data_IF_810182117416
#
_entry.id   IF_810182117416
#
_cell.length_a   1.000
_cell.length_b   1.000
_cell.length_c   1.000
_cell.angle_alpha   90.00
_cell.angle_beta   90.00
_cell.angle_gamma   90.00
#
_symmetry.space_group_name_H-M   'P 1'
#
loop_
_entity.id
_entity.type
_entity.pdbx_description
1 polymer ?
#
# COMPACT_ATOMS: atom_id res chain seq x y z
N UNK A 1 -73.38 -17.85 -39.67
CA UNK A 1 -71.83 -19.16 -39.15
C UNK A 1 -70.73 -18.52 -40.21
N UNK A 2 -70.44 -17.35 -39.80
CA UNK A 2 -69.58 -16.29 -39.37
C UNK A 2 -68.64 -16.78 -38.71
N UNK A 3 -67.30 -16.69 -38.94
CA UNK A 3 -66.42 -16.78 -38.45
C UNK A 3 -64.90 -15.67 -39.13
N UNK A 4 -65.34 -14.57 -37.59
CA UNK A 4 -64.76 -13.63 -38.59
C UNK A 4 -63.48 -13.75 -37.72
N UNK A 5 -62.48 -13.72 -38.90
CA UNK A 5 -60.88 -13.75 -38.69
C UNK A 5 -60.37 -12.25 -38.48
N UNK A 6 -60.36 -12.03 -37.11
CA UNK A 6 -59.89 -11.25 -36.27
C UNK A 6 -58.19 -11.11 -36.83
N UNK A 7 -58.38 -10.12 -37.84
CA UNK A 7 -56.53 -9.43 -38.38
C UNK A 7 -56.36 -8.19 -36.88
N UNK A 8 -55.75 -9.19 -36.13
CA UNK A 8 -55.54 -7.67 -35.25
C UNK A 8 -53.88 -7.87 -35.90
N UNK A 9 -53.60 -6.42 -36.49
CA UNK A 9 -52.72 -6.03 -37.01
C UNK A 9 -51.86 -5.33 -35.59
N UNK A 10 -50.80 -6.70 -34.66
CA UNK A 10 -50.15 -5.87 -33.99
C UNK A 10 -48.72 -4.95 -34.37
N UNK A 11 -49.15 -3.70 -34.88
CA UNK A 11 -48.71 -2.80 -34.72
C UNK A 11 -47.62 -2.40 -34.00
N UNK A 12 -46.09 -2.66 -33.90
CA UNK A 12 -45.79 -2.96 -32.70
C UNK A 12 -44.89 -1.45 -32.34
N UNK A 13 -44.59 -1.18 -31.21
CA UNK A 13 -44.74 0.16 -30.72
C UNK A 13 -43.54 0.77 -31.56
N UNK A 14 -43.69 2.01 -32.21
CA UNK A 14 -42.66 2.49 -33.25
C UNK A 14 -42.27 3.92 -32.26
N UNK A 15 -41.04 3.22 -31.81
CA UNK A 15 -39.90 4.10 -30.72
C UNK A 15 -39.70 5.34 -31.64
N UNK A 16 -39.87 6.16 -32.70
CA UNK A 16 -39.78 7.02 -33.19
C UNK A 16 -40.51 8.16 -32.83
N UNK A 17 -39.87 9.38 -32.90
CA UNK A 17 -40.60 10.41 -32.51
C UNK A 17 -40.90 11.08 -33.85
N UNK A 18 -42.34 10.95 -33.96
CA UNK A 18 -42.49 11.42 -35.49
C UNK A 18 -42.94 13.10 -35.20
N UNK A 19 -42.51 13.86 -36.14
CA UNK A 19 -43.04 15.51 -36.37
C UNK A 19 -44.36 15.55 -36.60
N UNK A 20 -45.53 15.94 -35.80
CA UNK A 20 -46.49 16.15 -36.43
C UNK A 20 -46.79 17.67 -36.62
N UNK A 21 -46.36 18.23 -38.07
CA UNK A 21 -46.53 19.16 -38.43
C UNK A 21 -47.21 20.09 -38.31
N UNK A 22 -47.04 21.22 -37.18
CA UNK A 22 -48.52 22.22 -37.18
C UNK A 22 -47.98 23.25 -37.27
N UNK A 23 -48.89 24.26 -37.87
CA UNK A 23 -48.57 25.18 -38.18
C UNK A 23 -49.56 26.31 -37.03
N UNK A 24 -48.66 27.46 -36.23
CA UNK A 24 -48.97 27.89 -35.19
C UNK A 24 -49.98 28.37 -35.28
N UNK A 25 -51.15 28.38 -34.33
CA UNK A 25 -52.31 29.17 -34.44
C UNK A 25 -52.15 30.69 -34.28
N UNK A 26 -52.22 31.30 -35.83
CA UNK A 26 -52.28 32.62 -36.04
C UNK A 26 -53.25 33.34 -34.64
N UNK A 27 -52.85 34.43 -33.78
CA UNK A 27 -54.08 34.79 -33.42
C UNK A 27 -54.12 36.06 -33.76
N UNK A 28 -54.59 36.16 -34.74
CA UNK A 28 -55.46 37.96 -35.38
C UNK A 28 -55.94 38.99 -34.46
N UNK A 29 -55.22 40.03 -34.32
CA UNK A 29 -56.12 40.73 -33.42
C UNK A 29 -56.53 41.63 -34.68
N UNK A 30 -57.44 42.71 -34.31
CA UNK A 30 -57.74 43.88 -35.25
C UNK A 30 -57.70 44.84 -35.27
N UNK A 31 -56.06 44.94 -34.81
CA UNK A 31 -54.85 46.07 -34.56
C UNK A 31 -55.35 47.36 -35.61
N UNK A 32 -55.30 47.17 -36.19
CA UNK A 32 -55.68 48.54 -37.04
C UNK A 32 -56.69 48.92 -36.85
N UNK A 33 -58.34 48.67 -37.06
CA UNK A 33 -59.30 49.26 -36.37
C UNK A 33 -59.56 49.06 -34.89
N UNK A 34 -58.90 48.61 -33.87
CA UNK A 34 -58.61 49.45 -32.67
C UNK A 34 -57.74 50.21 -32.78
N UNK A 35 -56.83 50.20 -33.48
CA UNK A 35 -55.85 51.43 -33.22
C UNK A 35 -56.94 52.86 -34.41
N UNK A 36 -57.10 52.53 -34.84
CA UNK A 36 -58.27 53.58 -35.42
C UNK A 36 -59.47 54.56 -34.40
N UNK A 37 -59.95 53.49 -34.17
CA UNK A 37 -61.18 53.68 -32.51
C UNK A 37 -60.47 54.25 -31.70
N UNK A 38 -59.50 53.92 -30.99
CA UNK A 38 -58.72 54.64 -30.24
C UNK A 38 -58.00 56.32 -30.99
N UNK A 39 -57.73 56.31 -32.06
CA UNK A 39 -57.54 57.21 -32.78
C UNK A 39 -58.46 58.57 -33.12
N UNK A 40 -59.72 57.56 -33.23
CA UNK A 40 -61.17 58.37 -33.36
C UNK A 40 -61.78 58.98 -31.78
N UNK A 41 -61.97 57.93 -31.03
CA UNK A 41 -61.74 58.48 -29.62
C UNK A 41 -61.00 59.51 -29.23
N UNK A 42 -59.64 60.01 -28.87
CA UNK A 42 -58.89 60.65 -28.73
C UNK A 42 -58.49 62.22 -30.02
N UNK A 43 -59.61 61.89 -30.95
CA UNK A 43 -59.88 63.10 -31.56
C UNK A 43 -60.90 64.28 -30.94
N UNK A 44 -61.46 63.17 -29.89
CA UNK A 44 -62.71 63.57 -28.97
C UNK A 44 -62.04 64.67 -28.28
N UNK A 45 -60.77 64.65 -27.71
CA UNK A 45 -60.17 64.67 -26.51
C UNK A 45 -58.66 66.21 -27.20
N UNK A 46 -58.91 66.66 -27.99
CA UNK A 46 -58.39 68.10 -28.14
C UNK A 46 -58.49 68.96 -27.46
N UNK A 47 -58.72 68.72 -26.33
CA UNK A 47 -58.70 69.72 -24.84
C UNK A 47 -57.69 70.66 -24.38
N UNK A 48 -57.73 71.63 -24.72
CA UNK A 48 -56.72 72.82 -23.86
C UNK A 48 -57.16 72.15 -22.20
N UNK A 49 -55.94 71.72 -21.65
CA UNK A 49 -56.43 71.74 -20.27
C UNK A 49 -56.02 73.17 -19.78
N UNK A 50 -57.32 73.54 -19.01
CA UNK A 50 -57.61 74.61 -18.53
C UNK A 50 -58.05 74.23 -16.82
N UNK A 51 -58.00 75.23 -15.85
CA UNK A 51 -58.08 75.15 -14.18
C UNK A 51 -59.55 74.21 -14.01
N UNK A 52 -60.68 74.20 -14.83
CA UNK A 52 -62.05 74.09 -14.89
C UNK A 52 -62.03 72.86 -15.49
N UNK A 53 -61.15 72.06 -16.39
CA UNK A 53 -61.55 70.64 -16.87
C UNK A 53 -60.42 69.91 -16.50
N UNK A 54 -59.55 70.47 -15.85
CA UNK A 54 -58.56 69.07 -15.29
C UNK A 54 -58.47 68.23 -14.49
N UNK A 55 -59.97 68.27 -13.97
CA UNK A 55 -60.41 66.93 -12.77
C UNK A 55 -60.68 66.05 -14.14
N UNK A 56 -62.08 66.30 -15.18
CA UNK A 56 -62.39 65.54 -16.43
C UNK A 56 -61.62 64.38 -16.80
N UNK A 57 -59.93 65.87 -17.65
CA UNK A 57 -58.84 65.07 -17.99
C UNK A 57 -57.58 64.66 -16.86
N UNK A 58 -58.00 64.30 -15.44
CA UNK A 58 -57.16 63.15 -14.72
C UNK A 58 -58.26 62.34 -14.79
N UNK A 59 -59.36 61.97 -14.73
CA UNK A 59 -60.56 60.49 -15.08
C UNK A 59 -59.92 60.39 -16.59
N UNK A 60 -60.10 60.92 -17.21
CA UNK A 60 -59.78 60.48 -18.90
C UNK A 60 -58.12 59.66 -19.15
N UNK A 61 -57.22 60.20 -18.51
CA UNK A 61 -56.00 59.68 -18.15
C UNK A 61 -56.19 58.23 -17.30
N UNK A 62 -57.25 58.53 -16.32
CA UNK A 62 -57.10 56.93 -15.50
C UNK A 62 -57.90 56.35 -16.47
N UNK A 63 -59.43 56.51 -17.55
CA UNK A 63 -59.85 55.43 -17.96
C UNK A 63 -58.65 55.02 -19.66
N UNK A 64 -58.07 55.79 -20.26
CA UNK A 64 -56.72 55.40 -21.09
C UNK A 64 -55.80 54.91 -20.21
N UNK A 65 -55.45 54.93 -19.44
CA UNK A 65 -54.42 54.07 -18.88
C UNK A 65 -55.02 52.15 -18.21
N UNK A 66 -56.48 52.07 -17.30
CA UNK A 66 -57.35 51.54 -17.82
C UNK A 66 -57.52 50.29 -19.07
N UNK A 67 -57.91 51.23 -19.84
CA UNK A 67 -57.56 50.56 -21.72
C UNK A 67 -56.53 49.67 -21.96
N UNK A 68 -55.55 50.64 -21.64
CA UNK A 68 -53.75 50.14 -22.29
C UNK A 68 -53.55 49.26 -21.08
N UNK A 69 -53.90 48.91 -19.95
CA UNK A 69 -53.39 47.96 -19.14
C UNK A 69 -54.56 46.44 -19.37
N UNK A 70 -55.91 47.01 -19.71
CA UNK A 70 -56.67 45.53 -20.11
C UNK A 70 -56.41 45.14 -21.58
N UNK A 71 -55.56 45.79 -22.52
CA UNK A 71 -54.95 45.47 -23.79
C UNK A 71 -53.63 44.57 -23.38
N UNK A 72 -52.85 45.35 -22.27
CA UNK A 72 -51.81 44.40 -22.25
C UNK A 72 -52.08 43.07 -21.98
N UNK A 73 -53.19 43.01 -20.54
CA UNK A 73 -53.18 41.45 -19.77
C UNK A 73 -53.93 40.75 -20.87
N UNK A 74 -55.07 40.91 -21.57
CA UNK A 74 -55.07 40.04 -22.71
C UNK A 74 -54.60 39.53 -23.88
N UNK A 75 -53.54 40.68 -24.35
CA UNK A 75 -52.40 39.94 -25.37
C UNK A 75 -51.93 38.64 -24.33
N UNK A 76 -51.51 39.26 -23.00
CA UNK A 76 -50.42 37.93 -22.07
C UNK A 76 -51.68 36.86 -21.99
N UNK A 77 -52.54 37.08 -21.82
CA UNK A 77 -53.56 36.00 -21.94
C UNK A 77 -53.47 35.31 -23.09
N UNK A 78 -54.13 35.68 -24.09
CA UNK A 78 -53.47 35.24 -25.32
C UNK A 78 -52.77 35.10 -25.79
N UNK A 79 -51.04 34.74 -24.95
CA UNK A 79 -49.85 34.63 -25.70
C UNK A 79 -49.84 33.44 -24.23
N UNK A 80 -50.25 33.40 -23.52
CA UNK A 80 -49.94 32.14 -22.72
C UNK A 80 -51.43 30.66 -23.40
N UNK A 81 -51.94 31.06 -23.66
CA UNK A 81 -52.84 29.99 -24.21
C UNK A 81 -52.22 29.27 -25.21
N UNK A 82 -51.49 30.31 -26.20
CA UNK A 82 -50.63 29.36 -27.27
C UNK A 82 -49.11 29.17 -26.81
N UNK A 83 -48.87 29.48 -26.04
CA UNK A 83 -47.09 28.73 -25.77
C UNK A 83 -47.65 27.43 -24.14
N UNK A 84 -48.49 27.59 -23.92
CA UNK A 84 -49.20 26.24 -22.53
C UNK A 84 -48.88 24.84 -23.31
N UNK A 85 -49.58 25.12 -24.56
CA UNK A 85 -49.49 23.46 -25.28
C UNK A 85 -47.93 23.01 -25.76
N UNK A 86 -47.33 23.96 -25.64
CA UNK A 86 -45.63 23.70 -26.24
C UNK A 86 -44.68 23.56 -25.02
N UNK A 87 -45.17 24.21 -23.77
CA UNK A 87 -44.95 24.48 -22.09
C UNK A 87 -45.10 22.99 -21.75
N UNK A 88 -46.40 22.42 -21.76
CA UNK A 88 -46.68 21.19 -21.34
C UNK A 88 -46.12 19.95 -22.07
N UNK A 89 -45.99 19.95 -23.42
CA UNK A 89 -45.09 18.84 -24.62
C UNK A 89 -43.89 19.33 -23.83
N UNK A 90 -43.58 20.22 -23.68
CA UNK A 90 -41.51 20.57 -22.61
C UNK A 90 -41.81 19.80 -21.86
N UNK A 91 -42.51 19.64 -20.64
CA UNK A 91 -42.61 18.73 -19.35
C UNK A 91 -42.88 17.69 -19.36
N UNK A 92 -43.63 16.96 -20.89
CA UNK A 92 -44.03 15.44 -21.16
C UNK A 92 -42.81 14.97 -21.83
N UNK A 93 -41.93 15.65 -23.01
CA UNK A 93 -41.01 15.14 -23.35
C UNK A 93 -39.56 15.03 -22.19
N UNK A 94 -39.96 16.29 -21.49
CA UNK A 94 -38.66 16.06 -20.08
C UNK A 94 -38.73 15.19 -19.07
N UNK A 95 -40.32 14.66 -19.17
CA UNK A 95 -40.28 13.58 -18.14
C UNK A 95 -39.50 12.35 -19.01
N UNK A 96 -40.22 11.94 -20.12
CA UNK A 96 -40.21 10.98 -20.99
C UNK A 96 -38.27 11.08 -20.55
N UNK A 97 -37.28 11.79 -21.24
CA UNK A 97 -36.12 11.87 -21.13
C UNK A 97 -35.66 10.83 -20.01
N UNK A 98 -36.50 11.93 -18.70
CA UNK A 98 -35.96 11.68 -17.51
C UNK A 98 -35.91 10.13 -17.13
N UNK A 99 -36.97 9.86 -17.77
CA UNK A 99 -37.28 8.34 -17.99
C UNK A 99 -36.32 6.98 -18.35
N UNK A 100 -35.55 7.81 -19.37
CA UNK A 100 -34.81 7.15 -20.35
C UNK A 100 -33.30 7.00 -19.65
N UNK A 101 -33.29 8.06 -18.99
CA UNK A 101 -31.89 8.19 -18.15
C UNK A 101 -31.69 7.61 -16.87
N UNK A 102 -32.88 7.48 -16.08
CA UNK A 102 -32.94 6.85 -15.05
C UNK A 102 -33.03 4.97 -15.66
N UNK A 103 -33.17 4.47 -16.42
CA UNK A 103 -33.73 3.45 -16.94
C UNK A 103 -32.24 2.89 -17.65
N UNK A 104 -31.17 3.76 -18.07
CA UNK A 104 -29.68 3.79 -18.73
C UNK A 104 -28.84 3.54 -17.84
N UNK A 105 -29.01 4.46 -16.04
CA UNK A 105 -28.41 4.37 -15.58
C UNK A 105 -28.87 3.21 -14.51
N UNK A 106 -29.67 2.23 -14.07
CA UNK A 106 -29.79 0.98 -13.93
C UNK A 106 -29.29 -0.02 -14.71
N UNK A 107 -29.34 -0.18 -15.71
CA UNK A 107 -28.62 -1.01 -17.09
C UNK A 107 -27.12 -1.09 -16.56
N UNK A 108 -26.67 0.05 -16.75
CA UNK A 108 -24.90 0.70 -16.40
C UNK A 108 -24.68 0.09 -15.22
N UNK A 109 -25.46 0.01 -13.56
CA UNK A 109 -25.01 -0.91 -12.66
C UNK A 109 -25.21 -1.85 -12.87
N UNK A 110 -26.30 -2.42 -13.39
CA UNK A 110 -26.69 -4.03 -13.75
C UNK A 110 -25.10 -4.52 -14.23
N UNK A 111 -24.96 -4.17 -15.58
CA UNK A 111 -23.47 -4.23 -16.11
C UNK A 111 -22.64 -4.33 -15.25
N UNK A 112 -22.06 -3.18 -14.83
CA UNK A 112 -20.98 -3.14 -13.74
C UNK A 112 -21.03 -4.20 -12.64
N UNK A 113 -21.86 -4.30 -12.34
CA UNK A 113 -21.98 -5.46 -11.29
C UNK A 113 -21.86 -6.74 -11.87
N UNK A 114 -22.54 -7.28 -13.03
CA UNK A 114 -22.56 -8.36 -13.65
C UNK A 114 -20.76 -8.46 -14.16
N UNK A 115 -20.45 -7.55 -14.71
CA UNK A 115 -19.09 -7.87 -15.39
C UNK A 115 -17.76 -8.01 -13.73
N UNK A 116 -18.10 -7.39 -12.68
CA UNK A 116 -17.19 -7.58 -11.21
C UNK A 116 -17.27 -9.04 -10.84
N UNK A 117 -18.55 -9.29 -11.01
CA UNK A 117 -18.99 -10.75 -10.35
C UNK A 117 -18.29 -11.90 -11.17
N UNK A 118 -18.46 -11.38 -12.69
CA UNK A 118 -17.75 -12.00 -13.78
C UNK A 118 -16.12 -12.36 -13.81
N UNK A 119 -15.55 -11.51 -13.50
CA UNK A 119 -14.24 -11.20 -13.20
C UNK A 119 -13.98 -12.09 -12.12
N UNK A 120 -14.62 -12.20 -10.81
CA UNK A 120 -14.28 -12.75 -9.26
C UNK A 120 -14.11 -14.23 -10.46
N UNK A 121 -15.13 -14.96 -10.52
CA UNK A 121 -15.14 -16.48 -11.39
C UNK A 121 -13.57 -16.64 -12.43
N UNK A 122 -13.60 -15.41 -13.33
CA UNK A 122 -12.42 -15.52 -14.02
C UNK A 122 -11.01 -15.47 -13.17
N UNK A 123 -10.93 -15.04 -12.30
CA UNK A 123 -9.83 -14.52 -11.43
C UNK A 123 -9.61 -15.94 -10.45
N UNK A 124 -10.96 -16.80 -9.60
CA UNK A 124 -10.52 -17.89 -9.07
C UNK A 124 -10.14 -19.40 -10.12
N UNK A 125 -10.66 -19.00 -11.43
CA UNK A 125 -10.74 -20.26 -12.53
C UNK A 125 -9.06 -19.92 -12.36
N UNK A 126 -8.39 -18.75 -12.72
CA UNK A 126 -6.83 -18.75 -13.40
C UNK A 126 -6.06 -19.18 -12.08
N UNK A 127 -6.45 -18.86 -11.18
CA UNK A 127 -5.81 -19.42 -9.48
C UNK A 127 -6.06 -20.78 -9.61
N UNK A 128 -6.91 -21.20 -9.87
CA UNK A 128 -7.15 -22.51 -9.40
C UNK A 128 -6.54 -23.46 -10.60
N UNK A 129 -5.98 -22.71 -11.85
CA UNK A 129 -5.21 -23.56 -12.87
C UNK A 129 -3.97 -23.10 -12.47
N UNK A 130 -3.50 -22.13 -12.26
CA UNK A 130 -2.30 -21.80 -11.94
C UNK A 130 -1.41 -23.13 -10.55
N UNK A 131 -2.40 -22.69 -9.84
CA UNK A 131 -1.79 -24.09 -8.67
C UNK A 131 -1.44 -25.41 -9.31
N UNK A 132 -2.50 -25.79 -10.21
CA UNK A 132 -2.53 -26.98 -10.85
C UNK A 132 -1.04 -27.42 -11.99
N UNK A 133 -0.93 -25.81 -12.53
CA UNK A 133 0.08 -26.05 -13.41
C UNK A 133 1.55 -25.55 -12.43
N UNK A 134 1.72 -25.09 -11.54
CA UNK A 134 2.70 -24.54 -10.27
C UNK A 134 2.94 -26.15 -9.97
N UNK A 135 2.11 -27.41 -9.42
CA UNK A 135 2.22 -28.26 -9.34
C UNK A 135 2.74 -29.52 -10.30
N UNK A 136 2.13 -28.73 -11.27
CA UNK A 136 2.19 -30.06 -12.62
C UNK A 136 4.23 -29.91 -13.14
N UNK A 137 4.16 -28.61 -12.53
CA UNK A 137 5.95 -28.17 -13.42
C UNK A 137 6.87 -28.53 -11.68
N UNK A 138 6.24 -29.07 -10.98
CA UNK A 138 7.16 -29.00 -9.88
C UNK A 138 7.88 -28.21 -9.44
N UNK A 139 7.43 -26.46 -9.68
CA UNK A 139 7.49 -25.13 -9.31
C UNK A 139 7.46 -25.04 -7.76
N UNK A 140 9.06 -25.03 -6.80
CA UNK A 140 9.16 -24.95 -5.53
C UNK A 140 8.55 -23.24 -5.26
N UNK A 141 7.84 -23.39 -3.80
CA UNK A 141 7.20 -22.14 -3.37
C UNK A 141 8.11 -20.57 -3.55
N UNK A 142 8.94 -20.78 -3.42
CA UNK A 142 9.90 -19.49 -3.76
C UNK A 142 10.07 -18.75 -5.07
N UNK A 143 9.90 -20.16 -5.98
CA UNK A 143 9.74 -19.53 -7.44
C UNK A 143 7.94 -18.98 -7.96
N UNK A 144 6.81 -19.56 -7.47
CA UNK A 144 5.43 -19.42 -7.54
C UNK A 144 5.36 -17.65 -7.44
N UNK A 145 5.83 -16.92 -8.29
CA UNK A 145 5.64 -15.57 -8.98
C UNK A 145 4.98 -15.49 -10.48
N UNK A 146 3.69 -15.84 -10.50
CA UNK A 146 3.10 -15.08 -11.46
C UNK A 146 1.63 -14.08 -11.22
N UNK A 147 1.56 -13.25 -11.75
CA UNK A 147 1.14 -12.09 -11.63
C UNK A 147 0.10 -12.40 -13.03
N UNK A 148 -1.01 -12.41 -12.38
CA UNK A 148 -2.09 -12.92 -13.31
C UNK A 148 -3.44 -11.73 -13.62
N UNK A 149 -3.23 -10.71 -12.98
CA UNK A 149 -4.51 -9.66 -13.09
C UNK A 149 -4.58 -9.01 -14.58
N UNK A 150 -3.26 -9.01 -15.57
CA UNK A 150 -3.69 -8.72 -16.68
C UNK A 150 -4.24 -9.82 -17.74
N UNK A 151 -4.42 -11.16 -17.39
CA UNK A 151 -5.15 -12.10 -18.05
C UNK A 151 -6.54 -12.15 -17.51
N UNK A 152 -7.37 -11.53 -16.49
CA UNK A 152 -8.29 -11.43 -15.93
C UNK A 152 -9.15 -10.62 -17.11
N UNK A 153 -10.00 -11.07 -17.85
CA UNK A 153 -10.07 -10.37 -18.63
C UNK A 153 -11.99 -11.19 -18.56
N UNK A 154 -13.27 -10.60 -19.44
CA UNK A 154 -14.35 -11.48 -19.33
C UNK A 154 -14.30 -12.40 -20.62
N UNK A 155 -13.60 -12.44 -21.41
CA UNK A 155 -13.22 -12.85 -22.46
C UNK A 155 -12.08 -14.24 -22.22
N UNK A 156 -12.15 -14.24 -21.23
CA UNK A 156 -11.01 -15.35 -20.51
C UNK A 156 -11.44 -16.71 -20.16
N UNK A 157 -12.59 -17.02 -20.76
CA UNK A 157 -13.38 -18.02 -19.95
C UNK A 157 -14.34 -18.05 -21.24
N UNK A 158 -14.87 -19.30 -22.08
CA UNK A 158 -15.74 -19.63 -22.93
C UNK A 158 -17.30 -19.75 -21.89
N UNK A 159 -17.99 -19.77 -23.07
CA UNK A 159 -19.40 -19.83 -23.09
C UNK A 159 -19.61 -21.27 -21.83
N UNK A 160 -19.19 -21.92 -21.37
CA UNK A 160 -18.86 -23.54 -20.70
C UNK A 160 -18.36 -23.31 -19.31
N UNK A 161 -17.80 -21.32 -19.25
CA UNK A 161 -17.19 -21.57 -18.02
C UNK A 161 -15.91 -22.35 -17.89
N UNK A 162 -15.18 -22.97 -19.23
CA UNK A 162 -13.78 -23.19 -18.75
C UNK A 162 -12.54 -21.80 -19.61
N UNK A 163 -11.56 -21.97 -19.18
CA UNK A 163 -10.78 -21.09 -19.73
C UNK A 163 -10.51 -21.13 -21.10
N UNK A 164 -10.30 -19.97 -21.93
CA UNK A 164 -9.91 -20.22 -23.42
C UNK A 164 -8.43 -20.55 -23.10
N UNK A 165 -8.08 -20.92 -24.64
CA UNK A 165 -7.27 -21.21 -24.80
C UNK A 165 -5.62 -20.35 -25.24
N UNK A 166 -6.45 -19.24 -25.08
CA UNK A 166 -5.65 -17.75 -25.29
C UNK A 166 -5.09 -17.63 -23.74
N UNK A 167 -5.68 -17.55 -22.69
CA UNK A 167 -5.78 -17.83 -21.63
C UNK A 167 -4.75 -18.54 -20.80
N UNK A 168 -5.01 -19.77 -21.09
CA UNK A 168 -3.90 -21.00 -21.03
C UNK A 168 -2.80 -20.91 -20.92
N UNK A 169 -2.51 -20.56 -22.74
CA UNK A 169 -1.07 -20.25 -23.33
C UNK A 169 -0.49 -19.17 -22.69
N UNK A 170 -1.27 -18.10 -22.39
CA UNK A 170 -0.54 -16.98 -21.94
C UNK A 170 -0.33 -17.38 -19.94
N UNK A 171 -0.66 -17.68 -19.28
CA UNK A 171 -0.77 -18.72 -18.35
C UNK A 171 0.81 -19.35 -18.42
N UNK A 172 0.46 -20.64 -19.08
CA UNK A 172 1.50 -21.69 -19.25
C UNK A 172 2.74 -20.76 -19.34
N UNK A 173 3.22 -19.55 -20.12
CA UNK A 173 3.94 -19.07 -21.07
C UNK A 173 4.65 -18.18 -19.21
N UNK A 174 3.99 -17.77 -18.22
CA UNK A 174 4.27 -17.15 -17.43
C UNK A 174 4.73 -18.12 -16.14
N UNK A 175 3.71 -19.17 -16.42
CA UNK A 175 4.35 -20.29 -15.14
C UNK A 175 5.68 -21.17 -15.70
N UNK A 176 6.09 -21.18 -17.37
CA UNK A 176 6.98 -21.63 -17.71
C UNK A 176 8.30 -20.92 -17.52
N UNK A 177 8.12 -19.21 -17.01
CA UNK A 177 9.09 -18.40 -16.91
C UNK A 177 9.56 -18.45 -15.13
N UNK A 178 8.96 -19.18 -14.48
CA UNK A 178 9.16 -19.37 -13.15
C UNK A 178 9.93 -21.06 -13.54
N UNK A 179 9.49 -21.25 -13.81
CA UNK A 179 10.29 -23.02 -13.95
C UNK A 179 11.47 -22.84 -14.62
N UNK A 180 12.05 -21.85 -15.42
CA UNK A 180 12.88 -21.54 -15.80
C UNK A 180 13.81 -20.86 -15.06
N UNK A 181 13.07 -19.95 -13.93
CA UNK A 181 14.16 -19.58 -13.26
C UNK A 181 14.67 -20.22 -11.97
N UNK A 182 13.64 -20.93 -11.63
CA UNK A 182 13.94 -22.22 -10.68
C UNK A 182 15.25 -23.03 -11.56
N UNK A 183 15.04 -23.74 -12.34
CA UNK A 183 16.07 -24.65 -13.09
C UNK A 183 17.24 -23.18 -13.48
N UNK A 184 17.64 -22.28 -13.79
CA UNK A 184 18.87 -21.33 -13.59
C UNK A 184 18.99 -21.31 -12.25
N UNK A 185 18.53 -20.83 -11.25
CA UNK A 185 19.31 -21.24 -9.99
C UNK A 185 19.75 -22.38 -9.49
N UNK A 186 18.99 -23.34 -9.91
CA UNK A 186 19.71 -24.62 -9.29
C UNK A 186 20.83 -25.19 -10.11
N UNK A 187 21.10 -24.78 -11.37
CA UNK A 187 22.43 -24.94 -12.40
C UNK A 187 23.13 -23.99 -11.47
N UNK A 188 23.13 -22.68 -11.25
CA UNK A 188 23.97 -21.75 -10.21
C UNK A 188 24.41 -22.45 -9.05
N UNK A 189 23.71 -22.97 -8.09
CA UNK A 189 23.91 -23.42 -6.80
C UNK A 189 24.98 -24.78 -7.19
N UNK A 190 24.44 -25.47 -8.33
CA UNK A 190 25.15 -26.73 -8.62
C UNK A 190 26.46 -26.37 -9.01
N UNK A 191 26.82 -25.49 -9.84
CA UNK A 191 27.97 -24.99 -9.97
C UNK A 191 28.86 -24.12 -9.13
N UNK A 192 28.28 -23.44 -8.26
CA UNK A 192 28.73 -22.42 -6.98
C UNK A 192 29.99 -23.40 -6.42
N UNK A 193 29.90 -24.35 -5.81
CA UNK A 193 30.77 -25.15 -5.28
C UNK A 193 32.04 -25.54 -6.27
N UNK A 194 32.08 -25.78 -7.28
CA UNK A 194 32.97 -26.30 -8.39
C UNK A 194 33.67 -24.41 -8.60
N UNK A 195 32.79 -23.88 -9.11
CA UNK A 195 33.72 -22.51 -8.97
C UNK A 195 34.30 -22.07 -7.54
N UNK A 196 33.59 -21.87 -6.80
CA UNK A 196 34.45 -21.38 -5.38
C UNK A 196 36.43 -22.15 -5.32
N UNK A 197 36.08 -23.51 -5.59
CA UNK A 197 37.29 -24.17 -5.49
C UNK A 197 38.09 -23.30 -6.45
N UNK A 198 37.85 -23.92 -8.17
CA UNK A 198 38.41 -23.40 -9.05
C UNK A 198 39.22 -21.67 -8.74
N UNK A 199 38.62 -20.70 -7.90
CA UNK A 199 39.09 -19.15 -7.72
C UNK A 199 40.17 -19.33 -6.49
N UNK A 200 40.17 -20.92 -6.12
CA UNK A 200 41.47 -20.99 -4.90
C UNK A 200 40.55 -20.77 -3.35
N UNK A 201 38.99 -20.78 -3.44
CA UNK A 201 38.84 -20.21 -2.26
C UNK A 201 39.11 -22.26 -1.14
N UNK A 202 39.34 -21.98 0.18
CA UNK A 202 39.58 -23.29 0.89
C UNK A 202 37.94 -23.50 1.01
N UNK A 203 37.06 -22.93 1.45
CA UNK A 203 35.96 -23.36 1.43
C UNK A 203 35.15 -22.72 0.63
N UNK A 204 34.04 -23.99 0.01
CA UNK A 204 32.87 -23.23 -0.65
C UNK A 204 31.98 -22.08 -0.88
N UNK A 205 31.74 -20.69 -1.38
CA UNK A 205 30.64 -20.67 -1.34
C UNK A 205 29.42 -21.40 -1.09
N UNK A 206 28.28 -21.05 -0.07
CA UNK A 206 26.99 -21.97 -0.07
C UNK A 206 25.98 -21.03 -0.52
N UNK A 207 24.68 -21.61 -0.82
CA UNK A 207 23.50 -21.04 -1.27
C UNK A 207 23.46 -19.54 -0.54
N UNK A 208 23.43 -19.12 1.38
CA UNK A 208 23.72 -18.35 2.12
C UNK A 208 24.49 -17.26 1.48
N UNK A 209 25.50 -17.36 1.00
CA UNK A 209 26.30 -16.39 0.78
C UNK A 209 25.71 -15.42 -0.84
N UNK A 210 25.13 -16.33 -1.66
CA UNK A 210 24.64 -15.71 -2.49
C UNK A 210 23.20 -15.83 -2.62
N UNK A 211 22.56 -15.65 -2.33
CA UNK A 211 20.69 -15.78 -1.84
C UNK A 211 20.68 -14.10 -2.21
N UNK A 212 21.64 -13.40 -1.47
CA UNK A 212 20.61 -11.62 -2.08
C UNK A 212 21.04 -11.35 -3.23
N UNK A 213 21.40 -12.36 -4.17
CA UNK A 213 21.71 -11.99 -5.68
C UNK A 213 21.14 -13.36 -6.70
N UNK A 214 20.63 -14.09 -6.00
CA UNK A 214 20.86 -15.32 -6.51
C UNK A 214 19.43 -15.92 -7.91
N UNK A 215 18.33 -14.62 -8.16
CA UNK A 215 17.49 -14.40 -8.26
C UNK A 215 17.82 -13.62 -9.95
N UNK A 216 18.86 -12.93 -9.56
CA UNK A 216 19.29 -11.80 -10.85
C UNK A 216 19.61 -12.56 -11.83
N UNK A 217 19.05 -11.26 -13.13
CA UNK A 217 19.99 -11.63 -14.73
C UNK A 217 21.21 -11.85 -14.09
N UNK A 218 21.69 -12.91 -15.31
CA UNK A 218 22.88 -13.63 -15.55
C UNK A 218 24.03 -12.89 -15.65
N UNK A 219 24.24 -10.91 -16.23
CA UNK A 219 25.70 -10.51 -16.42
C UNK A 219 25.41 -9.63 -15.23
N UNK A 220 24.22 -9.54 -13.82
CA UNK A 220 24.27 -9.29 -12.78
C UNK A 220 24.58 -10.11 -11.45
N UNK A 221 23.97 -11.59 -11.67
CA UNK A 221 24.69 -12.63 -11.02
C UNK A 221 26.00 -12.71 -11.11
N UNK A 222 26.93 -12.96 -12.41
CA UNK A 222 28.54 -12.93 -12.54
C UNK A 222 28.74 -12.34 -12.06
N UNK A 223 28.81 -10.75 -12.42
CA UNK A 223 29.64 -9.66 -11.59
C UNK A 223 29.75 -9.50 -10.23
N UNK A 224 28.07 -10.07 -9.37
CA UNK A 224 28.10 -9.86 -7.83
C UNK A 224 29.12 -11.07 -7.67
N UNK A 225 28.77 -12.40 -8.29
CA UNK A 225 29.31 -13.34 -7.68
C UNK A 225 31.10 -13.36 -7.80
N UNK A 226 31.58 -12.82 -8.81
CA UNK A 226 33.26 -12.55 -9.13
C UNK A 226 33.60 -11.68 -8.06
N UNK A 227 32.65 -10.53 -7.63
CA UNK A 227 32.60 -9.71 -6.70
C UNK A 227 33.10 -10.24 -4.92
N UNK A 228 32.16 -11.11 -4.98
CA UNK A 228 31.93 -11.95 -3.63
C UNK A 228 32.93 -12.73 -3.38
N UNK A 229 33.79 -13.74 -4.20
CA UNK A 229 34.91 -14.17 -4.30
C UNK A 229 36.11 -13.72 -4.25
N UNK A 230 36.32 -12.83 -4.68
CA UNK A 230 37.29 -11.44 -4.52
C UNK A 230 37.37 -11.13 -2.86
N UNK A 231 36.23 -10.58 -2.12
CA UNK A 231 36.52 -10.74 -0.94
C UNK A 231 36.61 -11.89 -0.24
N UNK A 232 36.37 -12.74 -0.40
CA UNK A 232 36.34 -13.96 0.38
C UNK A 232 37.84 -14.34 0.51
N UNK A 233 38.30 -14.08 -1.12
CA UNK A 233 39.68 -14.14 -1.27
C UNK A 233 40.08 -13.61 -0.12
N UNK A 234 40.35 -12.47 -0.56
CA UNK A 234 40.81 -11.47 0.70
C UNK A 234 40.82 -11.63 2.30
N UNK A 235 39.61 -12.09 2.67
CA UNK A 235 39.30 -13.03 3.83
C UNK A 235 39.70 -13.50 4.27
N UNK A 236 40.23 -14.76 3.36
CA UNK A 236 41.26 -15.99 3.53
C UNK A 236 42.87 -15.09 3.99
N UNK A 237 43.24 -14.65 2.78
CA UNK A 237 44.68 -14.43 2.97
C UNK A 237 44.84 -13.35 4.32
N UNK A 238 44.06 -12.52 4.70
CA UNK A 238 44.15 -12.11 6.05
C UNK A 238 44.05 -12.60 7.35
N UNK A 239 43.22 -13.74 7.53
CA UNK A 239 43.18 -15.24 8.28
C UNK A 239 44.06 -15.71 8.56
N UNK A 240 45.12 -15.84 6.94
CA UNK A 240 46.45 -16.98 6.98
C UNK A 240 47.46 -16.28 7.52
N UNK A 241 47.58 -14.67 7.16
CA UNK A 241 48.56 -13.96 7.74
C UNK A 241 48.41 -13.69 9.27
N UNK A 242 47.44 -13.52 9.70
CA UNK A 242 47.32 -13.64 11.35
C UNK A 242 47.60 -14.77 11.80
N UNK A 243 46.92 -15.51 11.38
CA UNK A 243 47.41 -17.26 11.89
C UNK A 243 49.11 -17.12 12.23
N UNK A 244 49.62 -17.15 10.99
CA UNK A 244 50.79 -17.47 11.09
C UNK A 244 51.70 -16.45 11.93
N UNK A 245 51.13 -15.13 11.69
CA UNK A 245 52.10 -14.11 12.77
C UNK A 245 51.88 -14.97 14.27
N UNK A 246 50.57 -14.93 14.61
CA UNK A 246 50.74 -15.79 15.99
C UNK A 246 51.75 -16.97 16.48
N UNK A 247 51.10 -18.08 15.11
CA UNK A 247 52.61 -19.24 15.45
C UNK A 247 53.77 -18.78 15.54
N UNK A 248 54.11 -17.71 14.49
CA UNK A 248 55.47 -17.30 14.99
C UNK A 248 55.92 -16.49 16.22
N UNK A 249 55.44 -15.96 16.73
CA UNK A 249 54.92 -14.88 18.12
C UNK A 249 55.01 -16.09 19.22
N UNK A 250 54.20 -16.66 18.94
CA UNK A 250 54.40 -18.41 19.59
C UNK A 250 55.69 -19.32 19.70
N UNK A 251 55.98 -19.56 18.96
CA UNK A 251 57.18 -20.13 18.73
C UNK A 251 58.37 -19.44 19.19
N UNK A 252 58.48 -18.07 19.13
CA UNK A 252 59.60 -17.35 19.72
C UNK A 252 59.30 -17.38 20.95
N UNK A 253 57.82 -16.96 21.65
CA UNK A 253 57.90 -16.82 23.10
C UNK A 253 58.71 -18.22 23.55
N UNK A 254 57.91 -19.36 22.75
CA UNK A 254 58.91 -20.83 23.59
C UNK A 254 60.20 -20.81 23.75
N UNK A 255 60.89 -20.76 22.48
CA UNK A 255 61.94 -20.17 22.26
C UNK A 255 62.56 -19.63 23.38
N UNK A 256 62.22 -18.50 23.91
CA UNK A 256 62.42 -17.42 24.88
C UNK A 256 63.07 -18.08 26.07
N UNK A 257 61.89 -18.44 26.42
CA UNK A 257 61.13 -19.55 27.43
C UNK A 257 61.91 -20.86 27.68
N UNK A 258 62.35 -21.16 26.78
CA UNK A 258 63.49 -22.36 26.96
C UNK A 258 65.06 -22.29 26.98
N UNK A 259 65.68 -20.79 26.90
CA UNK A 259 66.92 -20.56 26.96
C UNK A 259 67.06 -20.88 28.66
N UNK A 260 68.33 -21.42 28.95
CA UNK A 260 68.52 -21.61 30.40
C UNK A 260 68.76 -20.32 30.89
N UNK A 261 68.19 -20.36 31.84
CA UNK A 261 69.04 -19.21 32.77
C UNK A 261 70.04 -19.01 33.60
N UNK A 262 70.86 -18.03 33.45
CA UNK A 262 72.24 -18.02 34.10
C UNK A 262 72.30 -18.15 35.40
N UNK A 263 72.69 -19.19 36.12
CA UNK A 263 72.57 -19.29 37.19
C UNK A 263 73.53 -18.14 38.33
N UNK A 264 72.58 -17.44 38.71
CA UNK A 264 72.76 -16.60 40.00
C UNK A 264 71.50 -16.95 41.36
N UNK A 265 72.45 -17.33 42.36
CA UNK A 265 72.19 -17.19 43.87
C UNK A 265 70.92 -16.55 44.35
N UNK A 266 70.21 -17.40 45.32
CA UNK A 266 69.82 -17.01 46.83
C UNK A 266 69.13 -16.21 46.90
N UNK A 267 67.61 -16.03 47.21
CA UNK A 267 66.59 -15.29 48.09
C UNK A 267 65.83 -14.17 47.96
N UNK A 268 64.83 -14.20 48.19
CA UNK A 268 63.68 -14.76 48.61
C UNK A 268 62.21 -14.64 48.21
N UNK A 269 61.75 -15.83 47.54
CA UNK A 269 60.40 -15.64 46.76
C UNK A 269 59.22 -14.38 47.32
N UNK A 270 58.33 -13.50 46.89
CA UNK A 270 57.10 -13.45 46.97
C UNK A 270 56.41 -14.09 46.38
N UNK A 271 55.78 -14.38 47.62
CA UNK A 271 54.60 -15.25 47.21
C UNK A 271 53.22 -14.36 46.76
N UNK A 272 53.05 -14.03 45.89
CA UNK A 272 51.88 -13.39 44.96
C UNK A 272 51.08 -14.50 44.94
N UNK A 273 50.48 -15.64 45.40
CA UNK A 273 49.33 -16.26 44.85
C UNK A 273 48.16 -15.03 45.26
N UNK A 274 47.56 -14.28 44.76
CA UNK A 274 46.59 -14.19 44.82
C UNK A 274 45.55 -14.77 45.01
N UNK A 275 44.91 -14.83 46.67
CA UNK A 275 43.95 -15.83 47.22
C UNK A 275 42.83 -15.69 45.94
N UNK A 276 42.90 -16.98 45.90
CA UNK A 276 41.47 -16.98 44.90
C UNK A 276 40.34 -16.32 45.12
N UNK A 277 39.78 -15.63 44.08
CA UNK A 277 38.69 -14.48 44.20
C UNK A 277 37.02 -15.53 44.97
N UNK A 278 36.51 -14.72 45.35
CA UNK A 278 35.26 -15.16 45.87
C UNK A 278 34.60 -16.00 45.36
N UNK A 279 34.22 -15.59 44.01
CA UNK A 279 33.87 -16.31 42.49
C UNK A 279 34.83 -17.68 42.24
N UNK A 280 36.03 -17.75 42.47
CA UNK A 280 36.87 -19.21 41.68
C UNK A 280 36.98 -19.75 43.34
N UNK A 281 36.73 -19.52 44.15
CA UNK A 281 36.38 -20.35 45.41
C UNK A 281 34.89 -21.69 45.68
N UNK A 282 34.28 -20.25 44.99
CA UNK A 282 32.49 -21.13 44.80
C UNK A 282 32.71 -21.77 44.07
N UNK A 283 33.19 -21.69 42.38
CA UNK A 283 33.16 -22.37 41.48
C UNK A 283 33.80 -23.74 41.97
N UNK A 284 34.80 -23.61 42.13
CA UNK A 284 35.88 -25.22 42.76
C UNK A 284 34.67 -26.08 43.57
N UNK A 285 34.06 -25.21 44.72
CA UNK A 285 33.29 -25.78 46.25
C UNK A 285 32.06 -26.69 45.33
N UNK A 286 31.30 -25.74 43.95
CA UNK A 286 30.58 -26.08 43.14
C UNK A 286 30.84 -27.64 42.61
N UNK A 287 31.91 -27.57 42.00
CA UNK A 287 32.36 -28.79 40.92
C UNK A 287 32.73 -29.99 42.04
N UNK A 288 33.25 -29.68 43.50
CA UNK A 288 33.73 -30.59 44.15
C UNK A 288 32.19 -31.06 44.76
N UNK A 289 30.92 -30.46 44.93
CA UNK A 289 29.93 -31.17 45.63
C UNK A 289 28.74 -31.88 44.27
N UNK A 290 29.00 -31.35 42.99
CA UNK A 290 28.58 -32.29 41.90
C UNK A 290 29.32 -33.65 41.57
N UNK A 291 30.88 -33.34 41.98
CA UNK A 291 30.95 -34.79 41.79
C UNK A 291 30.66 -35.94 42.63
N UNK A 292 30.32 -35.01 44.01
CA UNK A 292 30.47 -35.86 45.35
C UNK A 292 28.65 -36.39 45.45
N UNK A 293 27.99 -35.46 44.86
CA UNK A 293 26.50 -36.13 44.41
C UNK A 293 26.15 -37.63 44.24
N UNK A 294 26.72 -38.26 43.48
CA UNK A 294 26.37 -39.69 43.51
C UNK A 294 27.07 -40.69 44.21
N UNK A 295 27.65 -40.51 45.33
CA UNK A 295 28.12 -41.16 46.51
C UNK A 295 27.66 -40.85 47.81
N UNK A 296 26.90 -39.74 47.86
CA UNK A 296 25.91 -39.14 49.28
C UNK A 296 25.21 -40.65 49.59
N UNK A 297 25.75 -41.06 50.69
CA UNK A 297 24.78 -41.92 51.23
C UNK A 297 23.57 -41.59 52.38
N UNK A 298 23.14 -40.23 52.13
CA UNK A 298 22.05 -40.12 52.60
C UNK A 298 21.19 -38.88 52.14
N UNK A 299 20.66 -37.65 52.38
CA UNK A 299 19.28 -37.13 51.79
C UNK A 299 19.50 -36.47 50.68
N UNK A 300 19.26 -36.89 49.56
CA UNK A 300 19.68 -36.68 48.36
C UNK A 300 19.27 -34.89 48.06
N UNK A 301 18.33 -35.17 48.20
CA UNK A 301 17.23 -33.95 47.59
C UNK A 301 18.02 -32.28 49.07
N UNK A 302 18.58 -32.84 49.86
CA UNK A 302 19.09 -31.22 50.34
C UNK A 302 20.71 -31.07 49.86
N UNK A 303 21.52 -32.23 49.22
CA UNK A 303 22.45 -31.98 48.76
C UNK A 303 22.43 -31.20 47.37
N UNK A 304 20.83 -31.76 46.79
CA UNK A 304 21.09 -30.73 45.52
C UNK A 304 20.25 -29.10 45.40
N UNK A 305 19.66 -29.52 46.85
CA UNK A 305 19.34 -27.65 46.98
C UNK A 305 20.39 -26.95 47.28
N UNK A 306 21.15 -27.08 47.92
CA UNK A 306 23.10 -26.98 48.47
C UNK A 306 22.91 -26.41 47.33
N UNK A 307 23.57 -27.15 45.95
CA UNK A 307 23.97 -27.02 44.83
C UNK A 307 23.44 -25.92 43.98
N UNK A 308 21.93 -26.00 43.92
CA UNK A 308 21.46 -25.01 43.67
C UNK A 308 21.51 -23.60 44.20
N UNK A 309 21.33 -23.88 45.41
CA UNK A 309 22.30 -22.01 45.90
C UNK A 309 23.14 -22.02 45.92
N UNK A 310 24.21 -22.33 45.87
CA UNK A 310 25.45 -22.28 44.74
C UNK A 310 25.42 -21.81 43.79
N UNK A 311 25.06 -22.47 42.96
CA UNK A 311 24.93 -22.10 41.37
C UNK A 311 23.79 -20.86 41.44
N UNK A 312 23.11 -20.49 42.32
CA UNK A 312 22.24 -19.24 42.14
C UNK A 312 23.20 -18.19 42.76
N UNK A 313 23.83 -18.50 43.51
CA UNK A 313 24.85 -17.25 44.25
C UNK A 313 25.87 -17.01 43.17
N UNK A 314 26.23 -17.89 42.51
CA UNK A 314 27.87 -18.14 41.30
C UNK A 314 26.84 -16.73 40.10
N UNK A 315 25.63 -17.30 39.79
CA UNK A 315 24.86 -16.72 39.05
C UNK A 315 25.04 -15.00 39.39
N UNK A 316 24.42 -14.57 41.02
CA UNK A 316 24.30 -13.16 41.31
C UNK A 316 25.66 -12.51 41.15
N UNK A 317 26.71 -13.50 41.88
CA UNK A 317 28.36 -12.60 41.27
C UNK A 317 28.49 -12.31 39.61
N UNK A 318 27.96 -12.67 38.55
CA UNK A 318 28.37 -13.01 37.76
C UNK A 318 27.43 -11.81 37.04
N UNK A 319 26.36 -11.53 37.83
CA UNK A 319 25.20 -10.42 37.02
C UNK A 319 26.09 -8.89 37.13
N UNK A 320 26.46 -8.00 36.00
CA UNK A 320 26.57 -6.57 36.59
C UNK A 320 25.66 -6.33 36.98
N UNK A 321 25.92 -4.86 37.77
CA UNK A 321 25.08 -4.17 38.38
C UNK A 321 23.67 -3.57 37.45
N UNK A 322 22.21 -3.76 38.44
CA UNK A 322 21.37 -2.61 36.81
C UNK A 322 21.99 -1.57 36.59
N UNK A 323 21.69 -1.54 35.00
CA UNK A 323 22.41 -0.15 34.79
C UNK A 323 20.62 0.80 34.61
N UNK A 324 21.23 1.84 35.44
CA UNK A 324 19.80 2.90 35.96
C UNK A 324 19.81 3.43 34.32
N UNK A 325 18.80 3.08 33.74
CA UNK A 325 18.66 4.01 32.29
C UNK A 325 18.98 5.23 31.79
N UNK A 326 20.02 5.65 31.58
CA UNK A 326 20.28 6.99 31.37
C UNK A 326 19.53 7.62 30.26
N UNK A 327 18.69 8.41 30.07
CA UNK A 327 17.72 8.90 29.28
C UNK A 327 18.62 9.14 27.94
N UNK A 328 18.00 8.49 26.89
CA UNK A 328 18.82 8.39 25.36
C UNK A 328 17.98 9.65 24.68
N UNK A 329 19.07 9.83 24.05
CA UNK A 329 18.91 11.35 23.32
C UNK A 329 17.81 11.15 22.20
N UNK A 330 16.96 10.99 21.49
CA UNK A 330 16.52 10.92 20.39
C UNK A 330 15.82 11.82 19.74
N UNK A 331 16.90 12.10 18.53
CA UNK A 331 16.29 12.95 17.41
C UNK A 331 15.89 12.30 16.73
N UNK A 332 14.51 13.33 16.30
CA UNK A 332 13.22 12.62 15.49
C UNK A 332 13.23 13.37 13.85
N UNK A 333 13.73 12.91 13.42
CA UNK A 333 14.13 13.95 11.62
C UNK A 333 13.65 13.37 10.43
N UNK A 334 12.85 13.91 9.81
CA UNK A 334 12.29 14.09 8.76
C UNK A 334 13.00 13.82 7.58
N UNK A 335 12.41 12.66 6.24
CA UNK A 335 13.54 12.48 5.28
C UNK A 335 11.97 12.63 4.33
N UNK A 336 11.58 13.60 3.46
CA UNK A 336 10.86 13.66 2.14
C UNK A 336 12.18 13.42 0.89
N UNK A 337 12.04 12.18 0.11
CA UNK A 337 12.88 12.56 -1.02
C UNK A 337 14.62 12.45 -0.51
N UNK A 338 14.79 12.24 0.74
CA UNK A 338 16.30 12.04 1.13
C UNK A 338 16.89 13.39 1.81
N UNK A 339 16.19 14.36 1.92
CA UNK A 339 16.56 15.61 2.91
C UNK A 339 16.91 15.25 4.49
N UNK A 340 17.68 15.48 5.63
CA UNK A 340 18.11 15.10 6.41
C UNK A 340 17.70 16.72 6.98
N UNK A 341 15.94 17.00 7.55
CA UNK A 341 15.83 18.22 7.98
C UNK A 341 14.94 17.85 9.69
N UNK A 342 15.53 18.39 10.79
CA UNK A 342 15.54 17.99 11.90
C UNK A 342 13.94 19.23 12.53
N UNK A 343 13.10 18.25 12.68
CA UNK A 343 11.33 17.81 12.87
C UNK A 343 11.69 18.83 14.71
N UNK A 344 12.10 17.56 15.20
CA UNK A 344 12.00 17.68 16.90
C UNK A 344 13.10 16.94 17.59
N UNK A 345 13.50 18.05 18.75
CA UNK A 345 14.31 16.70 19.13
C UNK A 345 13.81 16.72 20.63
N UNK A 346 13.73 15.49 20.87
CA UNK A 346 12.80 15.41 22.05
C UNK A 346 13.75 14.15 23.24
N UNK A 347 13.97 14.69 24.71
CA UNK A 347 14.96 14.24 25.69
C UNK A 347 14.10 13.66 26.20
N UNK A 348 13.16 12.33 25.95
CA UNK A 348 12.38 11.61 26.91
C UNK A 348 12.46 10.18 26.71
N UNK A 349 11.78 9.13 26.89
CA UNK A 349 11.63 7.70 26.39
C UNK A 349 11.10 7.43 25.07
N UNK A 350 11.74 6.17 24.90
CA UNK A 350 11.50 5.92 23.25
C UNK A 350 10.09 6.00 22.72
N UNK A 351 8.97 5.49 23.83
CA UNK A 351 7.79 5.60 23.81
C UNK A 351 6.81 6.62 22.94
N UNK A 352 7.12 8.33 23.88
CA UNK A 352 6.94 9.75 23.76
C UNK A 352 7.30 10.04 22.44
N UNK A 353 9.15 9.41 21.74
CA UNK A 353 9.73 9.76 20.60
C UNK A 353 8.91 9.37 19.68
N UNK A 354 8.24 8.07 19.82
CA UNK A 354 7.33 7.64 18.78
C UNK A 354 6.08 8.52 18.53
N UNK A 355 5.11 8.94 19.91
CA UNK A 355 4.08 9.54 19.52
C UNK A 355 4.49 10.45 18.95
N UNK A 356 5.49 11.47 18.94
CA UNK A 356 5.88 12.17 18.22
C UNK A 356 5.81 12.26 16.95
N UNK A 357 7.07 11.40 16.82
CA UNK A 357 6.75 11.26 14.93
C UNK A 357 5.58 10.87 14.17
N UNK A 358 5.11 9.73 14.93
CA UNK A 358 3.27 9.24 14.73
C UNK A 358 2.49 10.82 14.37
N UNK A 359 2.23 11.51 15.49
CA UNK A 359 1.63 12.79 15.53
C UNK A 359 2.34 13.69 14.27
N UNK A 360 3.42 14.01 13.66
CA UNK A 360 4.87 14.56 12.67
C UNK A 360 3.92 14.12 11.29
N UNK A 361 4.55 12.68 11.26
CA UNK A 361 3.91 12.02 9.71
C UNK A 361 2.16 12.21 9.57
N UNK A 362 1.42 12.12 10.70
CA UNK A 362 -0.07 12.53 10.27
C UNK A 362 -0.39 13.88 9.63
N UNK A 363 0.59 14.94 10.09
CA UNK A 363 0.19 16.71 9.90
C UNK A 363 0.92 16.82 8.54
N UNK A 364 2.00 15.91 8.24
CA UNK A 364 2.36 16.46 6.81
C UNK A 364 2.56 15.20 5.83
N UNK A 365 1.35 14.51 6.40
CA UNK A 365 1.16 13.32 5.16
C UNK A 365 2.05 12.44 4.78
N UNK A 366 2.94 11.98 5.12
CA UNK A 366 4.16 11.67 4.46
C UNK A 366 5.10 10.33 6.18
N UNK A 367 6.03 9.81 5.15
CA UNK A 367 6.88 9.00 6.30
C UNK A 367 7.20 9.38 7.21
N UNK A 368 8.01 9.52 8.34
CA UNK A 368 9.12 9.94 9.20
C UNK A 368 9.97 9.26 9.80
N UNK A 369 11.03 9.65 9.97
CA UNK A 369 12.20 9.00 10.65
C UNK A 369 12.83 9.28 11.58
N UNK A 370 12.99 8.31 12.84
CA UNK A 370 13.52 8.28 14.02
C UNK A 370 14.52 7.84 14.16
N UNK A 371 15.51 8.71 14.56
CA UNK A 371 17.35 9.00 14.60
C UNK A 371 18.03 8.72 16.00
N UNK A 372 18.14 7.78 16.43
CA UNK A 372 18.93 7.92 17.76
C UNK A 372 21.05 8.43 17.55
N UNK A 373 21.25 8.83 18.26
CA UNK A 373 22.81 9.71 17.91
C UNK A 373 23.93 8.25 17.98
N UNK A 374 23.48 7.13 18.81
CA UNK A 374 24.46 5.95 18.79
C UNK A 374 23.71 4.76 17.96
N UNK A 375 22.31 4.89 17.52
CA UNK A 375 22.55 3.65 16.96
C UNK A 375 22.07 3.73 15.08
N UNK A 376 21.80 5.11 14.74
CA UNK A 376 21.33 5.82 13.43
C UNK A 376 19.83 5.69 13.26
N UNK A 377 19.57 5.41 12.39
CA UNK A 377 17.74 5.15 12.14
C UNK A 377 17.27 3.64 12.91
N UNK A 378 16.60 4.24 13.75
CA UNK A 378 16.03 3.03 14.46
C UNK A 378 14.51 2.97 14.18
N UNK A 379 13.53 3.77 13.60
CA UNK A 379 12.14 3.46 13.04
C UNK A 379 11.82 4.41 11.91
N UNK A 380 10.78 3.80 11.68
CA UNK A 380 9.53 4.59 10.55
C UNK A 380 8.17 4.72 10.96
N UNK A 381 7.87 6.36 11.48
CA UNK A 381 6.31 6.18 11.55
C UNK A 381 5.40 6.25 10.50
N UNK A 382 4.47 5.99 10.01
CA UNK A 382 3.36 6.23 9.19
C UNK A 382 2.08 6.96 10.15
N UNK A 383 1.98 8.09 10.17
CA UNK A 383 0.57 8.90 10.86
C UNK A 383 -0.59 8.64 9.81
N UNK A 384 -0.63 8.11 8.90
CA UNK A 384 -2.08 7.65 8.09
C UNK A 384 -2.53 5.97 8.28
N UNK A 385 -1.58 4.88 8.83
CA UNK A 385 -2.11 3.75 9.26
C UNK A 385 -1.98 4.02 10.76
N UNK A 386 -1.48 4.92 11.45
CA UNK A 386 -0.64 4.62 12.74
C UNK A 386 0.13 3.58 13.27
N UNK A 387 1.01 3.50 12.24
CA UNK A 387 2.07 2.06 12.55
C UNK A 387 3.96 2.82 12.92
N UNK A 388 4.26 2.55 13.53
CA UNK A 388 5.49 2.08 13.96
C UNK A 388 6.44 1.03 13.58
N UNK A 389 7.50 1.40 12.11
CA UNK A 389 8.17 -0.08 11.55
C UNK A 389 9.37 -0.13 12.60
N UNK A 390 9.66 -0.53 13.21
CA UNK A 390 11.25 -0.06 14.16
C UNK A 390 11.88 -1.67 13.24
N UNK A 391 14.09 -0.85 12.98
CA UNK A 391 14.35 -1.67 13.19
C UNK A 391 15.19 -2.11 14.37
N UNK A 392 14.83 -3.52 14.63
CA UNK A 392 15.54 -4.27 15.45
C UNK A 392 14.76 -5.41 16.41
N UNK A 393 14.02 -6.14 15.81
CA UNK A 393 13.25 -7.30 16.33
C UNK A 393 13.28 -8.38 15.26
N UNK A 394 14.33 -8.82 14.50
CA UNK A 394 14.76 -10.01 13.98
C UNK A 394 15.71 -10.46 14.92
#
# INVERSE_FOLDING_TARGET
MSNAALQTETQAPTTELVLLSSVPAKIQFNLQEFRQNIRNELKKYDLVVTVDTVKDAKALAADLNGQAKSLKDRFKEAAALVTKPVDDLGLEVADIVTEILESREKLTAQIKKFEDERKVVVRNAIEEKRLELWDQLEVQEEFRNAPIDKLVKLTALTDKDNLTAATLRDLQSLIDNNRRLQDQTEKRLLLLENQSYKEGLKAPLTREHVESFLFDAEASYAGKLAHMMTSELKRQAATEEATRRQVAEEQQRTQQEAAPEPVQQAEPVPQRFAPPTQQEQLEVRLKQAKEALPYAEGNHSEEQRKISEMEHQLRAMQQPAPVQHQAEQVDVIFTPNGSMEMLNRVHTSREEAFQAALSASANQGTLVDIWTKNQGRVAIADGASGRVYVWNQF
#
